data_IF_736067369626
#
_entry.id   IF_736067369626
#
_cell.length_a   1.000
_cell.length_b   1.000
_cell.length_c   1.000
_cell.angle_alpha   90.00
_cell.angle_beta   90.00
_cell.angle_gamma   90.00
#
_symmetry.space_group_name_H-M   'P 1'
#
loop_
_entity.id
_entity.type
_entity.pdbx_description
1 polymer ?
#
# COMPACT_ATOMS: atom_id res chain seq x y z
N UNK A 1 -26.02 5.33 10.71
CA UNK A 1 -25.07 5.75 9.69
C UNK A 1 -25.94 6.73 8.95
N UNK A 2 -25.55 7.59 8.06
CA UNK A 2 -25.97 8.74 7.36
C UNK A 2 -26.47 7.93 6.03
N UNK A 3 -27.84 8.54 5.44
CA UNK A 3 -28.23 7.73 4.10
C UNK A 3 -27.12 8.77 2.77
N UNK A 4 -26.55 9.60 2.87
CA UNK A 4 -25.21 10.08 2.33
C UNK A 4 -23.90 8.97 2.35
N UNK A 5 -23.70 8.61 3.18
CA UNK A 5 -22.28 7.50 3.02
C UNK A 5 -22.96 6.34 2.25
N UNK A 6 -24.08 5.74 2.58
CA UNK A 6 -24.06 4.90 1.91
C UNK A 6 -24.66 4.56 0.61
N UNK A 7 -24.98 5.88 0.07
CA UNK A 7 -24.97 6.46 -1.23
C UNK A 7 -23.85 6.95 -1.94
N UNK A 8 -23.11 7.35 -1.44
CA UNK A 8 -21.56 7.45 -1.77
C UNK A 8 -20.60 5.76 -2.25
N UNK A 9 -20.80 4.92 -0.85
CA UNK A 9 -20.29 3.55 -1.05
C UNK A 9 -20.65 2.97 -2.28
N UNK A 10 -22.36 3.07 -2.67
CA UNK A 10 -22.80 2.19 -3.53
C UNK A 10 -22.65 2.88 -5.16
N UNK A 11 -22.39 4.48 -5.05
CA UNK A 11 -21.25 4.42 -6.53
C UNK A 11 -20.61 4.32 -6.83
N UNK A 12 -19.25 4.13 -5.56
CA UNK A 12 -18.14 3.98 -5.79
C UNK A 12 -18.33 2.44 -6.43
N UNK A 13 -18.86 1.52 -5.81
CA UNK A 13 -18.75 0.32 -5.84
C UNK A 13 -19.84 0.07 -7.70
N UNK A 14 -20.40 0.66 -8.19
CA UNK A 14 -20.97 0.74 -9.34
C UNK A 14 -19.94 1.12 -10.02
N UNK A 15 -18.91 2.20 -9.93
CA UNK A 15 -18.21 2.55 -10.44
C UNK A 15 -17.11 1.09 -11.12
N UNK A 16 -16.73 0.73 -10.02
CA UNK A 16 -15.88 -0.27 -9.87
C UNK A 16 -16.34 -1.58 -11.11
N UNK A 17 -17.92 -1.83 -10.76
CA UNK A 17 -18.28 -2.75 -11.73
C UNK A 17 -18.43 -2.64 -13.38
N UNK A 18 -18.60 -1.41 -13.61
CA UNK A 18 -18.28 -0.94 -15.34
C UNK A 18 -16.76 -0.88 -15.64
N UNK A 19 -15.74 -0.82 -15.00
CA UNK A 19 -14.44 -0.86 -15.19
C UNK A 19 -14.04 -2.32 -15.40
N UNK A 20 -14.67 -3.34 -15.06
CA UNK A 20 -14.71 -4.88 -15.38
C UNK A 20 -14.80 -5.35 -16.64
N UNK A 21 -15.87 -4.55 -17.29
CA UNK A 21 -15.93 -4.90 -18.54
C UNK A 21 -14.86 -4.90 -20.08
N UNK A 22 -14.16 -4.11 -19.13
CA UNK A 22 -12.87 -3.24 -20.38
C UNK A 22 -11.00 -4.08 -20.18
N UNK A 23 -11.44 -4.49 -18.98
CA UNK A 23 -9.81 -5.40 -19.27
C UNK A 23 -9.78 -6.01 -20.05
N UNK A 24 -8.46 -6.05 -20.79
CA UNK A 24 -7.83 -7.90 -21.65
C UNK A 24 -7.56 -8.66 -20.83
N UNK A 25 -6.92 -8.36 -19.71
CA UNK A 25 -6.73 -9.35 -18.54
C UNK A 25 -6.89 -9.10 -16.99
N UNK A 26 -7.24 -9.82 -16.35
CA UNK A 26 -6.96 -9.26 -14.74
C UNK A 26 -6.27 -10.40 -14.09
N UNK A 27 -6.14 -9.76 -12.44
CA UNK A 27 -5.35 -10.85 -11.53
C UNK A 27 -5.97 -10.39 -10.32
N UNK A 28 -6.88 -11.02 -9.72
CA UNK A 28 -7.25 -10.90 -8.19
C UNK A 28 -6.46 -11.90 -7.54
N UNK A 29 -6.67 -11.42 -6.08
CA UNK A 29 -5.80 -12.27 -4.97
C UNK A 29 -6.73 -11.64 -3.66
N UNK A 30 -6.63 -13.02 -3.25
CA UNK A 30 -6.95 -12.57 -1.51
C UNK A 30 -5.66 -13.55 -0.72
N UNK A 31 -5.18 -12.58 0.10
CA UNK A 31 -3.81 -12.55 0.73
C UNK A 31 -3.98 -12.56 2.44
N UNK A 32 -3.16 -13.38 3.27
CA UNK A 32 -3.29 -13.43 4.65
C UNK A 32 -1.95 -13.47 5.07
N UNK A 33 -1.55 -12.37 6.00
CA UNK A 33 -0.02 -12.05 6.34
C UNK A 33 -0.19 -12.11 7.65
N UNK A 34 0.72 -12.74 8.38
CA UNK A 34 1.25 -12.53 10.15
C UNK A 34 2.55 -12.10 10.53
N UNK A 35 2.62 -11.31 11.10
CA UNK A 35 3.69 -10.93 12.05
C UNK A 35 3.65 -10.20 12.97
N UNK A 36 4.76 -9.91 13.98
CA UNK A 36 5.13 -10.06 15.13
C UNK A 36 6.03 -9.09 15.56
N UNK A 37 6.40 -7.72 14.55
CA UNK A 37 6.94 -7.27 14.75
C UNK A 37 7.04 -5.77 13.90
N UNK A 38 5.28 -5.17 13.79
CA UNK A 38 5.29 -4.14 13.60
C UNK A 38 5.50 -3.22 15.09
N UNK A 39 5.51 -1.98 14.44
CA UNK A 39 5.87 -0.47 15.16
C UNK A 39 4.50 0.16 14.77
N UNK A 40 3.90 1.05 15.80
CA UNK A 40 3.89 2.35 15.19
C UNK A 40 4.34 3.51 16.26
N UNK A 41 3.67 4.83 15.27
CA UNK A 41 4.13 5.71 16.10
C UNK A 41 3.76 6.17 17.60
N UNK A 42 4.78 6.47 18.50
CA UNK A 42 4.58 6.50 19.63
C UNK A 42 4.42 5.48 20.92
N UNK A 43 4.03 4.54 20.20
CA UNK A 43 4.29 3.07 20.72
C UNK A 43 5.52 1.90 20.81
N UNK A 44 6.64 1.86 21.58
CA UNK A 44 7.91 1.43 22.06
C UNK A 44 7.75 -0.19 22.05
N UNK A 45 6.21 -1.09 21.87
CA UNK A 45 6.49 -2.07 21.80
C UNK A 45 6.13 -2.86 20.13
N UNK A 46 6.51 -4.04 20.34
CA UNK A 46 6.34 -4.90 19.33
C UNK A 46 5.16 -5.07 19.38
N UNK A 47 4.37 -5.36 18.22
CA UNK A 47 2.72 -5.27 17.67
C UNK A 47 3.12 -6.59 17.10
N UNK A 48 2.07 -7.42 17.13
CA UNK A 48 1.42 -8.49 16.48
C UNK A 48 0.59 -8.10 15.60
N UNK A 49 0.42 -8.48 14.44
CA UNK A 49 -0.71 -8.40 12.98
C UNK A 49 -0.74 -9.60 12.65
N UNK A 50 -2.43 -10.10 12.68
CA UNK A 50 -3.02 -10.61 11.45
C UNK A 50 -3.53 -9.01 10.02
N UNK A 51 -3.07 -9.73 9.00
CA UNK A 51 -3.35 -8.79 7.96
C UNK A 51 -4.09 -9.62 6.48
N UNK A 52 -5.87 -9.37 6.66
CA UNK A 52 -6.33 -9.86 4.98
C UNK A 52 -5.96 -8.57 4.41
N UNK A 53 -6.12 -9.15 2.78
CA UNK A 53 -5.27 -7.98 1.56
C UNK A 53 -6.15 -8.86 0.38
N UNK A 54 -7.15 -8.04 -0.18
CA UNK A 54 -7.48 -7.95 -1.13
C UNK A 54 -6.66 -7.63 -2.27
N UNK A 55 -6.11 -7.83 -3.15
CA UNK A 55 -6.10 -6.30 -4.41
C UNK A 55 -6.28 -7.14 -5.74
N UNK A 56 -6.35 -6.51 -6.63
CA UNK A 56 -6.68 -6.91 -8.30
C UNK A 56 -5.60 -5.68 -8.98
N UNK A 57 -4.69 -6.48 -10.30
CA UNK A 57 -4.25 -6.11 -11.32
C UNK A 57 -4.99 -5.83 -12.59
N UNK A 58 -5.09 -5.46 -12.68
CA UNK A 58 -5.81 -5.28 -14.99
C UNK A 58 -4.93 -4.57 -15.79
N UNK A 59 -5.33 -4.86 -16.80
CA UNK A 59 -4.73 -4.50 -18.04
C UNK A 59 -5.71 -4.42 -19.01
N UNK A 60 -5.60 -3.05 -19.99
CA UNK A 60 -6.77 -2.49 -21.26
C UNK A 60 -5.80 -1.81 -22.14
N UNK A 61 -6.54 -1.52 -23.11
CA UNK A 61 -5.90 -1.25 -24.82
C UNK A 61 -4.90 0.47 -24.30
N UNK A 62 -5.07 0.91 -23.31
CA UNK A 62 -4.36 2.17 -22.85
C UNK A 62 -2.96 2.33 -21.52
N UNK A 63 -4.13 1.05 -20.97
CA UNK A 63 -2.52 1.25 -19.60
C UNK A 63 -3.32 0.37 -19.03
N UNK A 64 -3.11 0.47 -17.44
CA UNK A 64 -3.06 -0.57 -15.90
C UNK A 64 -3.85 0.23 -15.14
N UNK A 65 -4.49 -0.69 -14.31
CA UNK A 65 -5.26 -0.24 -13.06
C UNK A 65 -4.23 -1.38 -11.97
N UNK A 66 -3.93 -0.87 -10.42
CA UNK A 66 -4.14 -1.21 -9.61
C UNK A 66 -4.63 -1.03 -8.06
N UNK A 67 -5.17 -2.04 -7.41
CA UNK A 67 -5.97 -1.76 -6.44
C UNK A 67 -5.71 -2.49 -5.37
N UNK A 68 -5.69 -1.96 -4.17
CA UNK A 68 -5.25 -3.07 -2.94
C UNK A 68 -5.79 -2.08 -1.96
N UNK A 69 -6.64 -3.68 -1.04
CA UNK A 69 -7.26 -3.49 0.86
C UNK A 69 -6.63 -4.15 1.08
N UNK A 70 -5.77 -3.63 2.57
CA UNK A 70 -5.51 -4.52 3.55
C UNK A 70 -6.52 -3.92 4.76
N UNK A 71 -6.89 -5.39 5.57
CA UNK A 71 -7.68 -5.38 6.66
C UNK A 71 -6.45 -6.15 7.57
N UNK A 72 -6.07 -5.19 8.63
CA UNK A 72 -5.18 -5.19 9.73
C UNK A 72 -5.55 -5.39 11.29
N UNK A 73 -5.35 -6.18 11.48
CA UNK A 73 -5.87 -6.42 13.13
C UNK A 73 -4.80 -6.75 14.17
N UNK A 74 -4.58 -5.39 15.02
CA UNK A 74 -3.71 -5.72 15.72
C UNK A 74 -3.99 -6.74 17.18
N UNK A 75 -2.76 -6.46 17.61
CA UNK A 75 -2.94 -7.49 19.12
C UNK A 75 -3.66 -5.98 20.05
N UNK A 76 -3.60 -6.60 21.74
CA UNK A 76 -3.93 -5.42 22.54
C UNK A 76 -2.60 -4.77 22.68
N UNK A 77 -1.48 -5.05 22.40
CA UNK A 77 -0.27 -4.10 22.50
C UNK A 77 -0.48 -2.73 21.58
N UNK A 78 -1.27 -2.69 20.63
CA UNK A 78 -1.93 -1.70 19.98
C UNK A 78 -3.36 -1.37 20.15
N UNK A 79 -4.08 -0.89 21.40
CA UNK A 79 -5.19 -1.09 21.51
C UNK A 79 -6.02 -0.27 21.21
N UNK A 80 -7.32 -0.50 20.52
CA UNK A 80 -8.47 0.45 19.81
C UNK A 80 -8.53 1.05 20.63
N UNK A 81 -8.58 1.46 21.82
CA UNK A 81 -9.21 2.57 22.58
C UNK A 81 -8.84 2.73 23.69
N UNK A 82 -8.28 3.36 24.36
CA UNK A 82 -7.73 3.94 25.54
C UNK A 82 -8.30 2.98 26.89
N UNK A 83 -7.28 1.92 27.54
CA UNK A 83 -7.74 0.78 28.49
C UNK A 83 -8.39 -0.38 28.11
N UNK A 84 -8.79 -0.42 26.25
CA UNK A 84 -9.44 -1.67 25.92
C UNK A 84 -8.57 -2.84 25.50
N UNK A 85 -8.90 -4.11 26.14
CA UNK A 85 -8.40 -5.78 26.02
C UNK A 85 -8.32 -6.10 24.56
N UNK A 86 -8.93 -5.77 23.37
CA UNK A 86 -8.85 -5.52 21.66
C UNK A 86 -7.81 -4.80 21.27
N UNK A 87 -7.11 -5.60 20.15
CA UNK A 87 -6.04 -4.43 19.47
C UNK A 87 -6.60 -3.66 18.50
N UNK A 88 -6.38 -2.80 17.54
CA UNK A 88 -6.74 -1.43 17.20
C UNK A 88 -7.01 -2.24 15.55
N UNK A 89 -7.77 -2.18 14.76
CA UNK A 89 -8.14 -2.29 13.38
C UNK A 89 -7.78 -1.33 12.29
N UNK A 90 -7.75 -1.37 11.40
CA UNK A 90 -6.93 -0.38 10.06
C UNK A 90 -7.89 -1.17 9.40
N UNK A 91 -7.92 -0.02 8.01
CA UNK A 91 -8.31 -0.31 6.45
C UNK A 91 -7.21 0.39 5.85
N UNK A 92 -6.75 -0.28 4.92
CA UNK A 92 -5.84 0.66 4.27
C UNK A 92 -5.70 0.13 2.43
N UNK A 93 -6.76 1.18 1.73
CA UNK A 93 -7.17 1.08 0.64
C UNK A 93 -6.04 1.75 -0.59
N UNK A 94 -5.66 1.20 -1.78
CA UNK A 94 -4.78 2.29 -2.84
C UNK A 94 -5.41 1.58 -3.70
N UNK A 95 -5.52 2.72 -4.83
CA UNK A 95 -5.35 2.52 -6.19
C UNK A 95 -4.21 3.27 -6.95
N UNK A 96 -4.27 2.75 -7.83
CA UNK A 96 -3.06 3.34 -9.28
C UNK A 96 -3.72 2.60 -10.72
N UNK A 97 -4.07 4.23 -11.09
CA UNK A 97 -4.34 4.30 -12.53
C UNK A 97 -2.74 4.75 -13.57
N UNK A 98 -1.98 3.38 -14.19
CA UNK A 98 -1.31 3.94 -15.09
C UNK A 98 -1.91 3.80 -16.74
N UNK A 99 -1.92 5.14 -17.13
CA UNK A 99 -1.48 5.12 -18.65
C UNK A 99 -0.15 5.08 -19.57
N UNK A 100 -0.15 4.08 -20.23
CA UNK A 100 1.21 3.64 -21.37
C UNK A 100 0.96 5.16 -21.99
N UNK A 101 1.79 5.75 -22.21
CA UNK A 101 2.22 6.70 -23.87
C UNK A 101 2.15 6.12 -24.90
N UNK A 102 2.68 5.03 -24.99
CA UNK A 102 2.74 4.14 -25.91
C UNK A 102 2.08 3.69 -26.94
N UNK A 103 1.06 3.25 -26.10
CA UNK A 103 -0.15 2.92 -26.26
C UNK A 103 -1.49 3.97 -26.89
N UNK A 104 -1.23 5.02 -25.91
CA UNK A 104 -2.24 6.32 -26.39
C UNK A 104 -1.84 6.94 -27.25
N UNK A 105 -0.56 6.75 -27.89
CA UNK A 105 -0.09 7.43 -28.57
C UNK A 105 0.50 7.20 -30.05
N UNK A 106 0.44 5.18 -30.52
CA UNK A 106 0.65 4.32 -30.97
C UNK A 106 2.05 4.91 -31.27
N UNK A 107 3.14 5.52 -30.86
CA UNK A 107 4.58 5.76 -30.53
C UNK A 107 5.23 4.24 -29.89
N UNK A 108 6.46 4.50 -29.83
CA UNK A 108 7.25 3.67 -29.30
C UNK A 108 7.84 5.24 -27.99
N UNK A 109 8.21 4.84 -27.04
CA UNK A 109 8.52 5.73 -25.38
C UNK A 109 9.34 4.79 -25.32
N UNK A 110 10.24 4.08 -25.68
CA UNK A 110 10.94 2.90 -25.23
C UNK A 110 13.16 3.25 -25.35
N UNK A 111 13.49 3.44 -24.43
CA UNK A 111 15.38 3.60 -24.23
C UNK A 111 15.68 2.85 -23.58
N UNK A 112 17.09 2.68 -23.43
CA UNK A 112 17.50 1.74 -23.08
C UNK A 112 16.83 0.70 -22.35
N UNK A 113 16.87 0.49 -20.60
CA UNK A 113 16.35 -0.21 -20.22
C UNK A 113 15.03 -0.23 -19.99
N UNK A 114 14.03 1.18 -20.26
CA UNK A 114 13.05 1.90 -20.28
C UNK A 114 12.31 1.31 -21.23
N UNK A 115 11.42 0.41 -21.41
CA UNK A 115 10.18 -0.52 -22.34
C UNK A 115 9.09 0.29 -22.42
N UNK A 116 8.68 1.77 -21.44
CA UNK A 116 7.82 2.29 -21.88
C UNK A 116 7.36 3.46 -20.44
N UNK A 117 6.96 4.66 -21.09
CA UNK A 117 6.68 5.75 -20.38
C UNK A 117 5.13 5.65 -20.25
N UNK A 118 5.07 5.57 -18.64
CA UNK A 118 3.77 6.13 -18.75
C UNK A 118 2.94 7.10 -17.68
N UNK A 119 1.95 7.42 -17.78
CA UNK A 119 1.88 8.59 -16.38
C UNK A 119 0.41 8.14 -15.64
N UNK A 120 1.09 8.35 -14.17
CA UNK A 120 0.24 7.14 -13.36
C UNK A 120 -0.71 8.29 -12.40
N UNK A 121 -1.79 8.11 -12.01
CA UNK A 121 -2.68 9.08 -11.05
C UNK A 121 -2.98 7.78 -10.26
N UNK A 122 -3.39 7.99 -8.86
CA UNK A 122 -4.22 7.13 -7.98
C UNK A 122 -4.55 8.07 -6.26
N UNK A 123 -4.95 7.44 -5.43
CA UNK A 123 -5.12 7.84 -4.25
C UNK A 123 -4.97 6.54 -3.14
N UNK A 124 -4.78 7.00 -1.96
CA UNK A 124 -4.47 6.15 -0.91
C UNK A 124 -5.78 6.74 0.60
N UNK A 125 -6.12 5.62 1.14
CA UNK A 125 -7.55 6.09 2.21
C UNK A 125 -6.24 5.18 3.57
N UNK A 126 -6.84 5.57 4.40
CA UNK A 126 -6.41 4.87 5.37
C UNK A 126 -7.47 5.28 6.88
N UNK A 127 -7.82 4.57 7.51
CA UNK A 127 -8.86 4.47 8.31
C UNK A 127 -8.29 3.73 9.82
N UNK A 128 -7.98 4.01 10.97
CA UNK A 128 -7.60 2.99 11.99
C UNK A 128 -8.13 3.31 13.43
N UNK A 129 -8.86 2.79 14.02
CA UNK A 129 -8.98 3.04 15.58
C UNK A 129 -7.59 2.13 16.43
N UNK A 130 -7.53 3.01 17.30
CA UNK A 130 -6.40 3.43 17.74
C UNK A 130 -6.16 4.05 19.21
N UNK A 131 -6.26 3.66 20.69
CA UNK A 131 -5.84 4.66 21.15
C UNK A 131 -4.69 6.19 21.24
N UNK A 132 -3.77 5.37 20.47
CA UNK A 132 -2.55 6.32 20.28
C UNK A 132 -2.49 6.90 19.27
N UNK A 133 -1.75 7.19 17.98
CA UNK A 133 -1.88 7.92 16.85
C UNK A 133 -3.04 7.01 15.71
N UNK A 134 -4.29 6.82 15.92
CA UNK A 134 -4.80 6.58 14.49
C UNK A 134 -4.83 7.36 13.62
N UNK A 135 -4.23 6.86 12.61
CA UNK A 135 -4.45 7.78 11.41
C UNK A 135 -5.33 7.61 10.40
N UNK A 136 -6.19 8.76 10.08
CA UNK A 136 -7.28 8.63 9.09
C UNK A 136 -6.68 9.60 7.66
N UNK A 137 -5.34 9.11 6.77
CA UNK A 137 -5.04 9.89 5.93
C UNK A 137 -5.59 9.49 4.82
N UNK A 138 -5.70 10.48 3.96
CA UNK A 138 -6.07 10.44 1.90
C UNK A 138 -5.07 11.21 1.96
N UNK A 139 -4.64 10.33 0.50
CA UNK A 139 -3.61 11.15 -0.18
C UNK A 139 -3.99 10.20 -1.60
N UNK A 140 -3.54 12.04 -2.18
CA UNK A 140 -3.81 12.11 -4.13
C UNK A 140 -2.25 11.83 -4.66
N UNK A 141 -1.88 10.52 -5.62
CA UNK A 141 -0.53 10.92 -6.33
C UNK A 141 -0.70 11.07 -7.70
N UNK A 142 0.38 11.76 -8.08
CA UNK A 142 0.07 12.00 -10.11
C UNK A 142 1.51 12.26 -10.03
N UNK A 143 1.98 11.82 -11.52
CA UNK A 143 3.03 11.97 -11.80
C UNK A 143 3.59 10.62 -12.78
N UNK A 144 4.96 10.77 -13.70
CA UNK A 144 5.48 9.98 -14.85
C UNK A 144 5.51 8.60 -14.04
N UNK A 145 5.62 7.54 -14.91
CA UNK A 145 6.04 6.10 -14.24
C UNK A 145 7.24 5.82 -15.71
N UNK A 146 8.00 5.15 -15.41
CA UNK A 146 9.35 4.72 -16.22
C UNK A 146 8.78 3.06 -15.91
N UNK A 147 8.31 2.15 -17.03
CA UNK A 147 8.39 0.69 -17.09
C UNK A 147 9.27 0.24 -17.42
N UNK A 148 10.45 -0.71 -16.58
CA UNK A 148 11.95 -1.26 -16.82
C UNK A 148 11.27 -2.61 -17.89
N UNK A 149 12.50 -3.05 -18.86
CA UNK A 149 12.32 -4.15 -19.27
C UNK A 149 12.98 -5.25 -18.65
N UNK A 150 12.04 -6.22 -17.94
CA UNK A 150 12.47 -7.11 -16.99
C UNK A 150 11.70 -8.10 -16.99
N UNK A 151 12.02 -9.46 -16.60
CA UNK A 151 10.68 -10.47 -16.60
C UNK A 151 9.42 -9.81 -15.45
N UNK A 152 8.08 -10.09 -16.10
CA UNK A 152 7.25 -9.66 -15.27
C UNK A 152 6.99 -8.04 -15.59
N UNK A 153 7.17 -7.19 -14.08
CA UNK A 153 7.58 -5.82 -14.23
C UNK A 153 8.34 -5.46 -13.09
N UNK A 154 8.73 -4.15 -13.32
CA UNK A 154 9.36 -3.03 -12.64
C UNK A 154 9.30 -1.79 -12.71
N UNK A 155 8.02 -0.97 -12.55
CA UNK A 155 7.87 0.50 -12.52
C UNK A 155 8.48 1.04 -11.47
N UNK A 156 8.91 2.30 -11.94
CA UNK A 156 9.70 3.33 -10.99
C UNK A 156 8.88 4.75 -11.48
N UNK A 157 8.14 5.27 -10.60
CA UNK A 157 7.26 6.44 -10.91
C UNK A 157 7.82 7.56 -9.81
N UNK A 158 7.90 8.73 -10.48
CA UNK A 158 7.97 10.11 -9.52
C UNK A 158 6.63 10.43 -9.48
N UNK A 159 6.17 11.02 -8.13
CA UNK A 159 4.97 11.50 -7.95
C UNK A 159 4.92 12.83 -7.38
N UNK A 160 4.14 13.63 -7.41
CA UNK A 160 3.47 14.89 -6.58
C UNK A 160 2.54 13.91 -5.12
N UNK A 161 2.76 14.03 -4.13
CA UNK A 161 2.12 13.88 -3.29
C UNK A 161 1.24 14.58 -2.60
N UNK A 162 -0.18 14.96 -2.77
CA UNK A 162 -1.29 15.44 -1.83
C UNK A 162 -1.73 14.53 -0.44
N UNK A 163 -1.26 14.84 0.63
CA UNK A 163 -1.59 14.29 1.82
C UNK A 163 -2.68 15.27 3.19
N UNK A 164 -3.48 14.48 4.02
CA UNK A 164 -4.51 15.06 4.59
C UNK A 164 -4.55 13.96 5.72
N UNK A 165 -4.63 14.49 7.17
CA UNK A 165 -4.57 13.62 8.30
C UNK A 165 -5.71 14.15 9.29
N UNK A 166 -6.43 13.33 10.07
CA UNK A 166 -7.29 13.71 11.12
C UNK A 166 -7.15 12.69 12.64
N UNK A 167 -5.87 12.58 13.04
CA UNK A 167 -5.79 11.77 13.98
C UNK A 167 -6.37 11.88 14.88
N UNK A 168 -6.28 11.25 15.87
CA UNK A 168 -6.96 11.36 17.68
C UNK A 168 -5.98 12.15 18.31
N UNK A 169 -6.21 13.07 19.22
CA UNK A 169 -5.54 13.36 20.11
C UNK A 169 -5.16 13.26 21.05
N UNK A 170 -4.74 12.40 21.63
CA UNK A 170 -4.96 11.47 23.35
C UNK A 170 -4.50 12.77 24.40
N UNK A 171 -3.92 14.02 24.12
CA UNK A 171 -4.07 14.97 25.15
C UNK A 171 -5.40 15.60 25.24
N UNK A 172 -5.59 15.92 24.04
CA UNK A 172 -7.15 16.81 24.34
C UNK A 172 -8.08 15.65 24.05
N UNK A 173 -8.14 14.44 24.33
CA UNK A 173 -9.22 13.23 23.85
C UNK A 173 -10.19 13.40 23.22
N UNK A 174 -9.52 14.38 21.96
CA UNK A 174 -10.62 14.03 20.52
C UNK A 174 -10.08 14.65 18.92
N UNK A 175 -10.56 13.81 18.15
CA UNK A 175 -10.30 13.88 16.80
C UNK A 175 -9.77 15.35 16.58
N UNK A 176 -8.30 15.15 16.32
CA UNK A 176 -8.17 16.79 15.37
C UNK A 176 -8.67 17.01 13.88
N UNK A 177 -9.01 18.36 13.78
CA UNK A 177 -9.47 18.77 12.25
C UNK A 177 -8.66 18.32 11.56
N UNK A 178 -9.17 18.05 10.15
CA UNK A 178 -8.22 17.07 9.10
C UNK A 178 -7.11 18.51 8.60
N UNK A 179 -5.79 18.38 8.96
CA UNK A 179 -5.10 18.70 8.55
C UNK A 179 -3.73 18.59 7.09
N UNK A 180 -3.76 19.50 6.18
CA UNK A 180 -3.49 19.16 5.22
C UNK A 180 -1.75 19.90 5.02
N UNK A 181 -1.10 18.20 4.57
CA UNK A 181 0.51 18.84 4.58
C UNK A 181 1.10 19.28 3.28
N UNK A 182 1.87 20.04 3.24
CA UNK A 182 2.61 20.38 2.06
C UNK A 182 2.77 19.77 1.20
N UNK A 183 2.54 20.12 -0.28
CA UNK A 183 2.74 18.97 -1.04
C UNK A 183 4.13 18.65 -1.71
N UNK A 184 4.18 16.95 -1.63
CA UNK A 184 5.85 17.04 -1.75
C UNK A 184 6.27 15.48 -2.81
N UNK A 185 7.22 15.22 -2.92
CA UNK A 185 7.79 14.17 -3.66
C UNK A 185 8.06 12.70 -3.03
N UNK A 186 7.35 11.60 -4.09
CA UNK A 186 7.57 10.33 -3.48
C UNK A 186 8.52 9.57 -4.54
N UNK A 187 9.39 9.22 -4.74
CA UNK A 187 10.13 7.81 -5.35
C UNK A 187 9.19 6.90 -4.83
N UNK A 188 8.72 6.27 -5.54
CA UNK A 188 8.02 4.49 -5.78
C UNK A 188 8.94 3.70 -6.89
N UNK A 189 9.13 3.03 -6.01
CA UNK A 189 9.54 1.23 -7.19
C UNK A 189 8.56 0.42 -6.80
N UNK A 190 8.08 -0.31 -7.52
CA UNK A 190 7.01 -1.20 -7.54
C UNK A 190 7.49 -2.20 -8.48
N UNK A 191 7.41 -3.55 -8.33
CA UNK A 191 8.19 -4.87 -8.85
C UNK A 191 7.45 -6.59 -8.30
N UNK A 192 7.19 -7.53 -9.73
CA UNK A 192 6.72 -8.85 -9.67
C UNK A 192 7.71 -9.47 -10.42
N UNK A 193 8.40 -10.13 -9.92
CA UNK A 193 9.78 -10.45 -11.03
C UNK A 193 9.62 -12.33 -10.75
N UNK A 194 9.25 -12.83 -11.79
CA UNK A 194 9.40 -14.21 -11.42
C UNK A 194 10.73 -14.56 -11.80
N UNK A 195 11.43 -16.03 -11.20
CA UNK A 195 12.39 -16.59 -11.09
C UNK A 195 12.44 -17.60 -11.24
N UNK A 196 13.18 -18.73 -11.36
CA UNK A 196 13.61 -20.21 -11.20
C UNK A 196 14.77 -20.15 -10.86
N UNK A 197 14.92 -21.62 -9.90
CA UNK A 197 16.06 -21.74 -9.61
C UNK A 197 16.26 -23.36 -8.81
N UNK A 198 15.21 -24.25 -10.22
CA UNK A 198 14.77 -25.56 -9.61
C UNK A 198 12.94 -25.36 -8.51
N UNK A 199 12.40 -24.62 -8.46
CA UNK A 199 11.40 -24.11 -8.02
C UNK A 199 10.86 -22.54 -8.50
N UNK A 200 9.67 -22.45 -8.97
CA UNK A 200 8.87 -21.20 -9.39
C UNK A 200 8.70 -20.30 -8.42
N UNK A 201 9.56 -19.30 -8.32
CA UNK A 201 9.71 -18.17 -7.42
C UNK A 201 9.35 -16.98 -8.16
N UNK A 202 8.72 -16.16 -7.06
CA UNK A 202 8.78 -14.33 -7.71
C UNK A 202 9.02 -13.76 -6.52
N UNK A 203 9.77 -12.38 -6.76
CA UNK A 203 10.23 -11.55 -5.72
C UNK A 203 9.35 -10.36 -6.08
N UNK A 204 8.51 -10.09 -5.29
CA UNK A 204 7.27 -9.19 -5.31
C UNK A 204 7.63 -7.84 -4.03
N UNK A 205 7.03 -6.69 -4.29
CA UNK A 205 6.98 -5.20 -3.69
C UNK A 205 6.49 -3.92 -4.36
N UNK A 206 7.14 -3.22 -3.61
CA UNK A 206 7.33 -2.16 -3.60
C UNK A 206 8.23 -1.20 -2.69
N UNK A 207 8.87 0.06 -2.64
CA UNK A 207 9.82 0.95 -2.04
C UNK A 207 9.06 1.87 -2.25
N UNK A 208 9.10 2.95 -1.15
CA UNK A 208 8.45 4.25 -1.66
C UNK A 208 9.49 4.86 -0.67
N UNK A 209 10.44 6.05 -1.36
CA UNK A 209 10.58 7.55 -0.61
C UNK A 209 10.08 8.96 -0.88
N UNK A 210 9.88 8.83 0.51
CA UNK A 210 9.11 10.08 0.55
C UNK A 210 9.66 11.29 1.37
N UNK A 211 8.91 12.46 0.22
CA UNK A 211 9.65 13.57 0.91
C UNK A 211 9.44 14.21 1.90
N UNK A 212 9.80 15.78 2.86
CA UNK A 212 9.55 16.01 4.24
C UNK A 212 8.25 16.68 3.52
N UNK A 213 7.44 16.86 4.59
CA UNK A 213 5.58 17.27 4.13
C UNK A 213 5.58 18.71 4.88
N UNK A 214 6.79 19.40 5.55
CA UNK A 214 6.65 20.21 6.13
C UNK A 214 6.12 19.83 7.45
N UNK A 215 5.37 20.95 8.43
CA UNK A 215 5.03 20.68 9.70
C UNK A 215 3.52 19.56 9.35
N UNK A 216 3.82 19.07 10.87
CA UNK A 216 2.33 18.21 10.99
C UNK A 216 1.01 18.65 11.33
N UNK A 217 0.49 17.75 11.83
CA UNK A 217 -1.05 18.40 12.54
C UNK A 217 -0.81 18.70 13.75
N UNK A 218 0.55 18.85 14.73
CA UNK A 218 0.96 18.99 15.72
C UNK A 218 1.48 19.91 15.30
N UNK A 219 2.38 20.79 14.94
CA UNK A 219 3.03 21.72 14.27
C UNK A 219 4.59 20.96 14.08
N UNK A 220 4.82 20.32 14.66
CA UNK A 220 6.35 19.50 14.54
C UNK A 220 6.87 19.05 12.89
N UNK A 221 7.89 19.22 12.85
CA UNK A 221 8.36 19.14 11.56
C UNK A 221 8.36 17.87 11.16
N UNK A 222 8.07 16.98 9.91
CA UNK A 222 8.25 16.21 9.47
C UNK A 222 9.20 15.53 8.88
N UNK A 223 9.84 14.09 9.49
CA UNK A 223 11.11 13.29 8.75
C UNK A 223 10.65 12.84 7.26
N UNK A 224 11.51 12.80 6.52
CA UNK A 224 11.90 11.97 4.99
C UNK A 224 11.42 10.59 5.62
N UNK A 225 10.31 9.76 5.03
CA UNK A 225 10.08 8.71 4.95
C UNK A 225 10.14 7.84 4.10
N UNK A 226 10.83 6.71 4.44
CA UNK A 226 10.96 4.96 3.98
C UNK A 226 10.11 4.24 4.11
N UNK A 227 9.58 3.88 3.22
CA UNK A 227 8.33 2.37 3.60
C UNK A 227 9.02 1.14 2.34
N UNK A 228 9.83 0.38 2.36
CA UNK A 228 9.92 -0.50 1.53
C UNK A 228 9.22 -2.21 2.43
N UNK A 229 8.41 -2.68 1.23
CA UNK A 229 7.56 -4.16 1.69
C UNK A 229 7.82 -4.95 0.88
N UNK A 230 8.84 -6.04 0.73
CA UNK A 230 9.03 -6.73 0.24
C UNK A 230 9.01 -8.78 0.32
N UNK A 231 8.49 -9.20 -0.54
CA UNK A 231 8.32 -10.82 -0.45
C UNK A 231 9.00 -11.22 -1.58
N UNK A 232 9.10 -12.87 -1.15
CA UNK A 232 9.68 -14.30 -1.76
C UNK A 232 8.33 -14.88 -1.95
N UNK A 233 7.91 -15.03 -2.83
CA UNK A 233 6.78 -16.27 -2.97
C UNK A 233 7.30 -17.55 -3.22
N UNK A 234 7.04 -18.76 -3.34
CA UNK A 234 7.06 -19.98 -3.75
C UNK A 234 5.44 -20.37 -4.30
N UNK A 235 5.22 -20.54 -5.65
CA UNK A 235 4.35 -21.14 -6.61
C UNK A 235 3.50 -22.75 -6.00
N UNK A 236 2.80 -22.78 -5.08
CA UNK A 236 2.40 -24.10 -4.41
C UNK A 236 1.55 -24.61 -5.42
N UNK A 237 1.06 -23.82 -6.26
CA UNK A 237 -0.29 -24.43 -7.00
C UNK A 237 -0.25 -25.84 -7.62
N UNK A 238 0.90 -26.38 -8.09
CA UNK A 238 1.24 -27.92 -9.16
C UNK A 238 1.31 -28.75 -7.41
N UNK A 239 1.44 -28.59 -6.50
CA UNK A 239 1.56 -29.61 -5.32
C UNK A 239 0.39 -29.88 -4.48
N UNK A 240 -0.90 -28.81 -4.51
CA UNK A 240 -2.26 -28.66 -4.40
C UNK A 240 -3.25 -29.26 -5.57
N UNK A 241 -3.00 -29.33 -6.94
CA UNK A 241 -3.15 -29.99 -7.85
C UNK A 241 -4.08 -28.57 -8.70
N UNK A 242 -3.77 -27.13 -8.16
CA UNK A 242 -4.40 -26.19 -8.74
C UNK A 242 -3.78 -25.63 -10.18
N UNK A 243 -3.93 -24.65 -10.74
CA UNK A 243 -3.48 -24.18 -11.96
C UNK A 243 -2.38 -23.66 -11.44
N UNK A 244 -1.44 -22.81 -12.38
CA UNK A 244 -0.05 -22.16 -12.06
C UNK A 244 -0.19 -21.12 -11.55
N UNK A 245 0.45 -20.49 -10.95
CA UNK A 245 0.19 -18.96 -9.96
C UNK A 245 -1.54 -18.96 -9.22
N UNK A 246 -2.05 -20.04 -9.00
CA UNK A 246 -2.96 -19.96 -8.14
C UNK A 246 -2.93 -19.85 -6.53
N UNK A 247 -1.96 -20.49 -6.20
CA UNK A 247 -1.60 -20.35 -4.70
C UNK A 247 -0.57 -20.29 -4.66
N UNK A 248 0.13 -19.53 -3.32
CA UNK A 248 1.38 -19.09 -3.02
C UNK A 248 1.61 -19.05 -1.74
N UNK A 249 2.50 -19.44 -0.88
CA UNK A 249 3.16 -19.01 -0.18
C UNK A 249 4.54 -18.44 0.07
N UNK A 250 4.95 -17.84 1.27
CA UNK A 250 6.27 -17.43 0.98
C UNK A 250 6.21 -16.56 2.90
N UNK A 251 7.63 -15.42 2.15
CA UNK A 251 7.70 -14.66 3.76
C UNK A 251 8.43 -13.02 2.67
N UNK A 252 7.82 -12.25 3.82
CA UNK A 252 7.61 -10.87 3.23
C UNK A 252 8.44 -10.37 4.81
N UNK A 253 9.36 -8.71 3.87
CA UNK A 253 9.80 -8.40 5.37
C UNK A 253 9.00 -7.08 4.80
N UNK A 254 8.77 -6.03 5.96
CA UNK A 254 8.41 -4.49 5.78
C UNK A 254 9.79 -3.79 6.53
N UNK A 255 10.32 -3.04 6.13
CA UNK A 255 10.95 -1.55 6.31
C UNK A 255 10.48 -0.19 6.30
N UNK A 256 9.98 0.12 7.14
CA UNK A 256 9.44 1.57 7.36
C UNK A 256 10.06 2.10 8.53
N UNK A 257 10.77 3.10 8.17
CA UNK A 257 11.33 4.39 8.63
C UNK A 257 10.61 5.48 8.57
N UNK A 258 10.73 6.55 9.97
CA UNK A 258 10.21 7.41 10.17
C UNK A 258 8.75 7.49 9.22
N UNK A 259 7.81 6.65 10.25
CA UNK A 259 6.47 6.43 10.09
C UNK A 259 5.43 6.76 9.96
N UNK A 260 4.93 8.01 8.86
CA UNK A 260 3.85 8.98 8.55
C UNK A 260 4.85 10.07 8.85
N UNK A 261 5.91 10.38 8.49
CA UNK A 261 6.93 11.43 9.05
C UNK A 261 7.10 12.09 10.34
N UNK A 262 6.57 10.83 11.28
CA UNK A 262 7.30 10.96 12.64
C UNK A 262 8.98 10.45 12.77
N UNK A 263 9.74 11.28 13.22
CA UNK A 263 11.41 11.24 13.51
C UNK A 263 11.75 10.42 14.11
N UNK A 264 12.41 9.02 13.97
CA UNK A 264 12.68 7.85 14.54
C UNK A 264 13.74 8.42 15.70
N UNK A 265 14.33 9.46 15.87
CA UNK A 265 15.41 9.78 16.55
C UNK A 265 14.38 10.18 18.06
N UNK A 266 13.25 10.49 17.82
CA UNK A 266 12.83 11.02 18.97
C UNK A 266 11.28 9.80 19.12
N UNK A 267 11.39 8.80 17.96
CA UNK A 267 10.24 8.14 18.17
C UNK A 267 10.76 6.95 17.86
N UNK A 268 10.98 5.76 18.56
CA UNK A 268 11.22 4.08 18.31
C UNK A 268 10.10 3.73 17.48
N UNK A 269 9.42 4.04 17.90
CA UNK A 269 8.00 3.06 17.48
C UNK A 269 7.83 3.98 15.61
N UNK A 270 8.41 4.46 15.73
CA UNK A 270 8.93 5.54 14.28
C UNK A 270 9.43 4.50 13.03
N UNK A 271 10.18 3.25 13.77
CA UNK A 271 10.62 2.49 13.15
C UNK A 271 10.27 0.89 12.60
N UNK A 272 9.59 0.70 11.93
CA UNK A 272 9.10 -1.77 11.65
C UNK A 272 10.21 -1.91 11.05
N UNK A 273 10.64 -3.02 11.61
CA UNK A 273 11.37 -3.94 10.89
C UNK A 273 10.54 -5.52 11.19
N UNK A 274 9.76 -5.70 10.02
CA UNK A 274 8.94 -6.67 10.30
C UNK A 274 8.99 -8.23 9.70
N UNK A 275 9.31 -8.88 10.13
CA UNK A 275 9.01 -10.41 9.25
C UNK A 275 7.55 -10.61 9.55
N UNK A 276 7.72 -10.89 7.94
CA UNK A 276 5.89 -11.79 8.04
C UNK A 276 6.04 -13.22 7.47
N UNK A 277 5.16 -13.64 7.47
CA UNK A 277 4.74 -15.00 6.83
C UNK A 277 3.57 -14.66 5.53
N UNK A 278 3.27 -15.46 4.59
CA UNK A 278 2.53 -14.63 3.82
C UNK A 278 1.95 -15.79 3.05
N UNK A 279 0.46 -16.10 2.53
CA UNK A 279 -0.49 -16.80 1.72
C UNK A 279 -1.57 -16.58 0.54
N UNK A 280 -1.59 -16.76 -0.41
CA UNK A 280 -1.86 -15.76 -1.48
C UNK A 280 -3.08 -17.29 -1.98
N UNK A 281 -4.09 -16.49 -2.62
CA UNK A 281 -5.03 -17.12 -3.99
C UNK A 281 -5.05 -16.20 -4.75
N UNK A 282 -5.18 -17.19 -5.96
CA UNK A 282 -5.50 -15.86 -7.28
C UNK A 282 -6.52 -16.48 -7.90
N UNK A 283 -7.86 -15.76 -8.25
CA UNK A 283 -8.79 -16.35 -8.21
C UNK A 283 -8.70 -16.26 -10.66
#
# INVERSE_FOLDING_TARGET
MSPLVTRTALALLAGCACAAHAADWSDTSLSYRYGTKFAEPFNDKDITKNIVNLSSVSGYKYGKNFFSVDFLMSSEVDPSSAGAKSGAHEAYALYRHTLDLGKVTGGSWAFGPVRGVGATAGFDFNSKTDAGYNSKKRMIVAGPTLMLDVPGFLDVSLFALWESNAPYNTFTGAATPRYAYKTHPMLTAAWGIPFNIGIPLSFEGFANFIGTKGKNEFGGDTARETNIDMQIMYDLSAAVGAGKNTFKVGIEYQFWKNKFGNSDANNPGATAKTPMVRAEYHF
#
